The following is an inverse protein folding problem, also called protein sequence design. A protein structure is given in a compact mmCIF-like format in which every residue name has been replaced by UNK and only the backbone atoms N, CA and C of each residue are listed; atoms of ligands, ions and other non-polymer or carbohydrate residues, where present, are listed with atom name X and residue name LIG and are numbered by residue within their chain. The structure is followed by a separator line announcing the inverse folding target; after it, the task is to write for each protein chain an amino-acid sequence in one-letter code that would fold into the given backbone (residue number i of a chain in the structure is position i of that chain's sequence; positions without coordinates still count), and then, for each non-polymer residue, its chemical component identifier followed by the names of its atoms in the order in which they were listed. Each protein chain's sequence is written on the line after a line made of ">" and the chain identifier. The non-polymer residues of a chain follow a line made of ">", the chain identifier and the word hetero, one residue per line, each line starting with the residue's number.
data_IF_355517917537
#
_entry.id   IF_355517917537
#
_cell.length_a   1.000
_cell.length_b   1.000
_cell.length_c   1.000
_cell.angle_alpha   90.00
_cell.angle_beta   90.00
_cell.angle_gamma   90.00
#
_symmetry.space_group_name_H-M   'P 1'
#
loop_
_entity.id
_entity.type
_entity.pdbx_description
1 polymer ?
#
# COMPACT_ATOMS: atom_id res chain seq x y z
N UNK A 1 3.29 -12.71 -1.80
CA UNK A 1 3.62 -13.90 -2.27
C UNK A 1 3.54 -14.61 -0.91
N UNK A 2 3.38 -15.80 -0.90
CA UNK A 2 3.66 -16.66 -0.47
C UNK A 2 4.13 -17.93 -0.98
N UNK A 3 5.28 -18.02 -1.40
CA UNK A 3 6.30 -19.70 -1.89
C UNK A 3 7.38 -18.74 -2.16
N UNK A 4 8.44 -18.04 -1.60
CA UNK A 4 9.81 -17.78 -2.15
C UNK A 4 10.29 -16.94 -3.22
N UNK A 5 9.24 -16.15 -3.77
CA UNK A 5 9.37 -14.84 -4.01
C UNK A 5 10.54 -13.87 -3.58
N UNK A 6 11.60 -13.33 -4.27
CA UNK A 6 12.48 -12.16 -4.42
C UNK A 6 11.83 -11.17 -4.84
N UNK A 7 11.51 -10.15 -3.37
CA UNK A 7 11.04 -8.83 -4.11
C UNK A 7 12.34 -7.98 -3.41
N UNK A 8 12.92 -7.78 -4.76
CA UNK A 8 14.33 -6.49 -5.18
C UNK A 8 13.33 -5.14 -5.29
N UNK A 9 12.68 -4.06 -4.55
CA UNK A 9 12.04 -3.48 -4.82
C UNK A 9 11.90 -2.09 -3.78
N UNK A 10 11.85 -1.01 -3.33
CA UNK A 10 11.45 -0.61 -2.14
C UNK A 10 9.77 -0.35 -2.24
N UNK A 11 9.42 -0.56 -3.05
CA UNK A 11 7.67 -0.61 -3.14
C UNK A 11 7.03 -1.28 -1.58
N UNK A 12 7.95 -1.99 -1.28
CA UNK A 12 7.41 -3.59 -0.63
C UNK A 12 7.71 -2.99 1.10
N UNK A 13 8.37 -1.94 0.88
CA UNK A 13 8.64 -1.44 2.51
C UNK A 13 7.39 -1.43 3.40
N UNK A 14 6.37 0.10 3.22
CA UNK A 14 5.24 -0.35 3.80
C UNK A 14 4.64 -1.76 4.19
N UNK A 15 4.62 -2.63 3.27
CA UNK A 15 3.76 -3.97 3.13
C UNK A 15 4.57 -4.38 4.23
N UNK A 16 6.06 -4.71 4.59
CA UNK A 16 6.52 -5.58 5.41
C UNK A 16 6.56 -4.81 6.85
N UNK A 17 6.27 -3.55 7.14
CA UNK A 17 6.42 -2.39 8.05
C UNK A 17 5.39 -2.94 8.43
N UNK A 18 4.31 -2.95 7.84
CA UNK A 18 2.86 -3.38 8.63
C UNK A 18 2.55 -4.69 8.68
N UNK A 19 2.75 -5.65 8.09
CA UNK A 19 3.19 -7.23 8.70
C UNK A 19 3.76 -7.18 9.93
N UNK A 20 4.54 -6.66 9.90
CA UNK A 20 5.85 -6.79 11.25
C UNK A 20 4.43 -6.12 12.08
N UNK A 21 4.14 -5.10 11.90
CA UNK A 21 3.35 -4.54 12.99
C UNK A 21 2.17 -4.92 13.74
N UNK A 22 1.39 -5.48 12.55
CA UNK A 22 0.30 -6.72 12.40
C UNK A 22 0.32 -7.34 13.64
N UNK A 23 1.74 -8.05 13.07
CA UNK A 23 2.38 -9.22 14.51
C UNK A 23 2.51 -8.49 15.30
N UNK A 24 3.41 -7.98 16.11
CA UNK A 24 3.45 -7.52 16.92
C UNK A 24 2.30 -6.79 17.86
N UNK A 25 1.27 -5.83 17.09
CA UNK A 25 -0.08 -6.05 18.05
C UNK A 25 -1.12 -6.80 18.09
N UNK A 26 -0.96 -8.33 17.32
CA UNK A 26 -1.56 -9.37 17.53
C UNK A 26 -3.47 -8.54 16.83
N UNK A 27 -3.45 -7.71 15.46
CA UNK A 27 -4.33 -6.99 15.04
C UNK A 27 -4.38 -7.39 13.81
N UNK A 28 -5.10 -7.94 12.82
CA UNK A 28 -4.92 -8.81 11.30
C UNK A 28 -5.05 -7.38 10.59
N UNK A 29 -4.47 -7.61 9.72
CA UNK A 29 -4.74 -6.41 8.61
C UNK A 29 -6.40 -6.77 7.64
N UNK A 30 -6.66 -6.31 7.20
CA UNK A 30 -8.01 -7.03 6.04
C UNK A 30 -7.19 -7.34 5.04
N UNK A 31 -8.30 -8.78 5.13
CA UNK A 31 -7.64 -9.33 3.51
C UNK A 31 -7.62 -8.89 2.18
N UNK A 32 -8.55 -7.67 2.27
CA UNK A 32 -8.92 -7.15 0.77
C UNK A 32 -8.32 -6.15 0.86
N UNK A 33 -7.14 -5.73 1.43
CA UNK A 33 -6.02 -4.53 1.48
C UNK A 33 -5.24 -4.47 0.66
N UNK A 34 -4.36 -4.02 -0.05
CA UNK A 34 -3.11 -4.00 -0.83
C UNK A 34 -2.73 -2.67 -0.33
N UNK A 35 -1.44 -3.18 -0.26
CA UNK A 35 -0.37 -1.59 0.27
C UNK A 35 0.75 -1.60 -0.66
N UNK A 36 1.34 -0.57 -0.49
CA UNK A 36 2.64 -0.20 -1.38
C UNK A 36 3.46 1.19 -1.29
N UNK A 37 4.79 1.59 -1.31
CA UNK A 37 5.32 2.41 -0.39
C UNK A 37 6.74 2.04 -0.37
N UNK A 38 7.55 3.23 -0.65
CA UNK A 38 8.73 3.32 0.17
C UNK A 38 8.84 4.08 1.31
N UNK A 39 9.26 3.48 2.29
CA UNK A 39 9.67 3.91 3.53
C UNK A 39 10.83 4.68 4.04
N UNK A 40 10.98 5.86 4.10
CA UNK A 40 12.01 6.21 4.81
C UNK A 40 12.58 6.85 6.03
N UNK A 41 13.43 6.69 6.75
CA UNK A 41 13.78 6.64 7.64
C UNK A 41 13.24 7.97 8.81
N UNK A 42 13.05 8.72 8.18
CA UNK A 42 12.35 9.57 9.16
C UNK A 42 11.01 9.36 9.30
N UNK A 43 10.54 8.41 8.66
CA UNK A 43 8.80 7.88 8.67
C UNK A 43 8.11 8.68 7.39
N UNK A 44 8.79 8.89 6.52
CA UNK A 44 7.62 9.74 4.97
C UNK A 44 7.45 8.38 4.34
N UNK A 45 6.21 8.37 3.53
CA UNK A 45 6.43 7.66 2.77
C UNK A 45 6.45 8.27 1.28
N UNK A 46 7.35 7.54 0.71
CA UNK A 46 8.07 8.45 -0.89
C UNK A 46 6.88 7.11 -1.91
N UNK A 47 6.73 7.96 -3.23
CA UNK A 47 6.18 7.65 -4.06
C UNK A 47 6.83 6.19 -4.90
N UNK A 48 6.06 5.39 -5.38
CA UNK A 48 6.90 4.12 -6.09
C UNK A 48 6.85 4.10 -7.48
N UNK A 49 7.41 3.42 -8.80
CA UNK A 49 6.98 3.31 -9.95
C UNK A 49 5.78 2.50 -10.27
N UNK A 50 5.26 3.31 -11.39
CA UNK A 50 4.33 2.29 -11.93
C UNK A 50 2.86 2.25 -10.69
N UNK A 51 2.69 3.17 -10.05
CA UNK A 51 1.60 3.25 -8.80
C UNK A 51 0.52 3.06 -9.54
N UNK A 52 -0.20 3.56 -10.53
CA UNK A 52 -1.80 3.65 -10.90
C UNK A 52 -1.45 1.92 -11.55
N UNK A 53 -1.12 1.42 -12.16
CA UNK A 53 -1.05 -0.02 -13.08
C UNK A 53 -0.92 -0.84 -12.05
N UNK A 54 -0.20 -0.95 -10.41
CA UNK A 54 -0.35 -1.89 -9.44
C UNK A 54 -1.82 -1.59 -9.18
N UNK A 55 -2.43 -0.55 -9.12
CA UNK A 55 -3.88 -0.03 -8.41
C UNK A 55 -4.76 -0.69 -9.49
N UNK A 56 -4.96 -0.43 -10.70
CA UNK A 56 -5.30 -1.44 -11.29
C UNK A 56 -5.28 -2.80 -11.62
N UNK A 57 -4.02 -3.10 -11.59
CA UNK A 57 -3.60 -4.80 -11.25
C UNK A 57 -4.67 -5.49 -9.73
N UNK A 58 -4.48 -4.41 -8.29
CA UNK A 58 -4.97 -4.78 -7.25
C UNK A 58 -6.49 -4.81 -7.26
N UNK A 59 -7.01 -4.12 -8.03
CA UNK A 59 -8.71 -4.01 -8.59
C UNK A 59 -9.31 -5.28 -9.42
N UNK A 60 -8.58 -5.39 -10.29
CA UNK A 60 -8.71 -6.33 -11.04
C UNK A 60 -8.61 -7.84 -10.16
N UNK A 61 -7.57 -7.99 -9.16
CA UNK A 61 -7.94 -9.46 -8.20
C UNK A 61 -8.64 -9.00 -7.47
N UNK A 62 -9.67 -8.26 -7.11
CA UNK A 62 -10.67 -7.92 -6.12
C UNK A 62 -10.19 -7.28 -4.88
N UNK A 63 -9.42 -6.73 -4.62
CA UNK A 63 -9.27 -5.55 -3.41
C UNK A 63 -9.59 -4.74 -3.31
N UNK A 64 -9.87 -4.21 -2.45
CA UNK A 64 -11.06 -3.38 -2.25
C UNK A 64 -10.72 -1.91 -1.63
N UNK A 65 -9.54 -1.98 -0.96
CA UNK A 65 -8.70 -1.08 -0.41
C UNK A 65 -7.26 -0.91 -0.67
N UNK A 66 -6.69 0.31 -1.16
CA UNK A 66 -5.69 0.55 -0.85
C UNK A 66 -4.72 1.25 -0.10
N UNK A 67 -3.66 1.58 0.90
CA UNK A 67 -3.32 2.44 1.19
C UNK A 67 -2.20 2.56 0.62
N UNK A 68 -1.24 3.68 -0.20
CA UNK A 68 -0.68 4.02 -1.46
C UNK A 68 0.40 5.45 -0.78
N UNK A 69 1.33 5.76 -1.22
CA UNK A 69 1.98 7.46 -0.91
C UNK A 69 0.97 8.17 -1.74
N UNK A 70 0.74 9.84 -1.70
CA UNK A 70 -0.04 10.19 -1.56
C UNK A 70 0.49 10.70 -3.27
N UNK A 71 1.13 10.66 -3.68
CA UNK A 71 1.74 11.00 -4.68
C UNK A 71 1.69 9.85 -6.19
N UNK A 72 1.43 8.55 -5.42
CA UNK A 72 0.68 7.37 -6.40
C UNK A 72 -1.02 7.85 -6.72
N UNK A 73 -1.48 8.69 -6.40
CA UNK A 73 -2.80 8.19 -6.21
C UNK A 73 -3.30 8.50 -7.11
N UNK A 74 -4.21 7.87 -8.27
CA UNK A 74 -4.95 8.79 -9.75
C UNK A 74 -5.05 10.04 -9.85
N UNK A 75 -4.68 10.11 -11.20
CA UNK A 75 -4.78 11.28 -11.44
C UNK A 75 -5.86 11.92 -11.41
N UNK A 76 -6.70 13.23 -11.34
CA UNK A 76 -8.36 13.75 -11.26
C UNK A 76 -8.81 13.12 -12.98
N UNK A 77 -9.43 12.28 -12.32
CA UNK A 77 -10.00 11.59 -13.94
C UNK A 77 -10.34 9.96 -14.15
N UNK A 78 -8.97 9.31 -13.31
CA UNK A 78 -9.02 8.28 -13.95
C UNK A 78 -9.45 7.26 -12.33
N UNK A 79 -10.52 7.35 -12.33
CA UNK A 79 -11.64 6.77 -10.92
C UNK A 79 -11.45 5.18 -11.73
N UNK A 80 -10.34 4.37 -10.33
CA UNK A 80 -10.54 2.87 -10.37
C UNK A 80 -11.81 2.63 -9.65
N UNK A 81 -12.29 1.92 -10.11
CA UNK A 81 -13.67 0.83 -10.02
C UNK A 81 -13.36 0.04 -8.97
N UNK A 82 -14.40 0.60 -7.68
CA UNK A 82 -14.47 -0.86 -6.80
C UNK A 82 -12.99 -1.15 -5.73
N UNK A 83 -12.34 0.19 -6.11
CA UNK A 83 -11.33 0.01 -5.10
C UNK A 83 -11.18 1.11 -4.28
N UNK A 84 -11.44 1.20 -2.92
CA UNK A 84 -10.99 2.76 -2.35
C UNK A 84 -9.32 2.82 -1.82
N UNK A 85 -9.11 3.93 -2.07
CA UNK A 85 -7.97 4.55 -2.46
C UNK A 85 -7.20 5.57 -1.34
N UNK A 86 -6.45 5.00 -0.07
CA UNK A 86 -6.07 6.36 0.69
C UNK A 86 -4.70 6.43 0.26
N UNK A 87 -4.24 7.87 0.17
CA UNK A 87 -3.09 8.25 -0.20
C UNK A 87 -2.31 8.59 1.21
N UNK A 88 -1.50 8.21 2.04
CA UNK A 88 -0.41 8.66 2.88
C UNK A 88 0.86 9.27 2.16
N UNK A 89 1.02 10.48 3.24
CA UNK A 89 2.33 10.82 3.30
C UNK A 89 3.86 10.57 4.44
N UNK A 90 3.01 9.74 5.43
CA UNK A 90 4.08 9.38 6.60
C UNK A 90 3.26 8.59 7.01
N UNK A 91 4.13 7.68 7.91
CA UNK A 91 3.56 6.34 8.50
C UNK A 91 2.12 6.33 10.01
N UNK A 92 2.70 7.92 10.33
CA UNK A 92 1.40 7.89 11.43
C UNK A 92 -0.11 7.94 10.76
N UNK A 93 -0.15 8.36 9.70
CA UNK A 93 -1.11 8.36 8.46
C UNK A 93 -1.55 7.33 8.52
N UNK A 94 -0.99 6.22 8.18
CA UNK A 94 -1.03 4.59 8.18
C UNK A 94 -2.35 3.71 8.33
N UNK A 95 -2.16 3.66 10.28
CA UNK A 95 -2.95 3.97 11.05
C UNK A 95 -4.62 4.16 11.17
N UNK A 96 -4.83 5.40 10.36
CA UNK A 96 -6.03 6.15 10.50
C UNK A 96 -6.73 5.66 9.59
N UNK A 97 -5.95 5.15 8.41
CA UNK A 97 -6.20 4.40 7.01
C UNK A 97 -6.51 3.13 6.89
N UNK A 98 -6.10 2.59 8.13
CA UNK A 98 -6.41 0.85 8.16
C UNK A 98 -7.80 0.73 9.24
#
# INVERSE_FOLDING_TARGET
>A
AVGGVRINETAADLAVLLAALSSFRDRPLPTDLVVFGEVGLAGEIRPVPNGEERLREAAKHGFKQAVVPRANLPRRGSRLEGIDIRGVSRLNEVMGSL
#
